data_IF_122274382606
#
_entry.id   IF_122274382606
#
_cell.length_a   1.000
_cell.length_b   1.000
_cell.length_c   1.000
_cell.angle_alpha   90.00
_cell.angle_beta   90.00
_cell.angle_gamma   90.00
#
_symmetry.space_group_name_H-M   'P 1'
#
loop_
_entity.id
_entity.type
_entity.pdbx_description
1 polymer ?
#
# COMPACT_ATOMS: atom_id res chain seq x y z
N UNK A 1 7.87 23.57 -5.75
CA UNK A 1 7.75 22.06 -6.34
C UNK A 1 6.29 21.87 -5.94
N UNK A 2 5.05 21.55 -6.98
CA UNK A 2 3.74 20.84 -6.67
C UNK A 2 3.54 19.68 -5.42
N UNK A 3 2.80 19.60 -5.18
CA UNK A 3 2.61 18.42 -3.78
C UNK A 3 2.19 17.13 -4.76
N UNK A 4 1.78 17.10 -5.99
CA UNK A 4 1.76 16.14 -6.46
C UNK A 4 2.96 15.72 -7.40
N UNK A 5 3.74 16.41 -7.40
CA UNK A 5 5.09 15.98 -8.46
C UNK A 5 5.86 15.43 -7.08
N UNK A 6 5.75 16.22 -5.92
CA UNK A 6 6.35 14.89 -4.64
C UNK A 6 6.21 13.81 -4.71
N UNK A 7 4.78 13.47 -4.53
CA UNK A 7 4.10 12.22 -4.87
C UNK A 7 4.34 11.57 -5.91
N UNK A 8 4.36 11.68 -6.93
CA UNK A 8 4.82 11.14 -7.96
C UNK A 8 6.28 10.48 -7.43
N UNK A 9 7.07 11.52 -7.48
CA UNK A 9 8.20 11.44 -7.50
C UNK A 9 9.09 9.97 -6.22
N UNK A 10 8.11 10.35 -5.33
CA UNK A 10 8.22 9.26 -4.18
C UNK A 10 7.77 7.76 -4.70
N UNK A 11 7.06 7.49 -5.48
CA UNK A 11 6.81 6.16 -6.03
C UNK A 11 8.49 5.21 -6.56
N UNK A 12 9.58 6.74 -7.25
CA UNK A 12 10.85 6.07 -7.55
C UNK A 12 11.36 5.28 -6.16
N UNK A 13 11.45 5.70 -4.96
CA UNK A 13 11.99 5.32 -3.83
C UNK A 13 11.45 4.53 -3.13
N UNK A 14 9.57 4.15 -3.30
CA UNK A 14 8.91 3.19 -3.11
C UNK A 14 9.59 1.56 -3.85
N UNK A 15 9.46 1.90 -4.83
CA UNK A 15 9.79 0.56 -5.89
C UNK A 15 10.84 0.27 -6.01
N UNK A 16 11.98 0.90 -5.34
CA UNK A 16 13.37 0.34 -4.92
C UNK A 16 13.73 -0.08 -3.95
N UNK A 17 12.25 0.40 -2.92
CA UNK A 17 12.61 -0.45 -1.33
C UNK A 17 11.91 -1.93 -2.07
N UNK A 18 10.60 -2.00 -2.86
CA UNK A 18 9.95 -2.93 -2.78
C UNK A 18 10.83 -4.27 -3.43
N UNK A 19 11.58 -3.32 -4.93
CA UNK A 19 12.47 -4.60 -5.13
C UNK A 19 13.54 -4.98 -4.44
N UNK A 20 14.30 -4.22 -3.55
CA UNK A 20 15.30 -5.12 -2.69
C UNK A 20 14.74 -5.74 -1.51
N UNK A 21 13.16 -5.29 -0.97
CA UNK A 21 12.77 -6.25 0.02
C UNK A 21 12.40 -7.51 -0.58
N UNK A 22 11.79 -7.64 -1.75
CA UNK A 22 11.33 -8.49 -2.63
C UNK A 22 13.03 -9.66 -2.87
N UNK A 23 13.54 -9.05 -3.69
CA UNK A 23 15.13 -9.43 -3.58
C UNK A 23 16.01 -9.86 -2.24
N UNK A 24 15.75 -9.98 -1.16
CA UNK A 24 16.82 -9.78 -0.05
C UNK A 24 16.00 -11.24 0.20
N UNK A 25 14.61 -11.21 -0.09
CA UNK A 25 13.98 -12.96 0.70
C UNK A 25 13.78 -13.03 2.19
N UNK A 26 14.49 -12.20 2.92
CA UNK A 26 14.27 -12.13 4.32
C UNK A 26 13.23 -11.13 4.75
N UNK A 27 12.62 -10.64 3.93
CA UNK A 27 11.21 -10.22 4.45
C UNK A 27 9.86 -10.91 4.07
N UNK A 28 9.12 -10.93 5.69
CA UNK A 28 8.24 -11.73 5.32
C UNK A 28 7.20 -11.63 4.55
N UNK A 29 6.76 -12.96 4.15
CA UNK A 29 5.80 -13.00 2.50
C UNK A 29 4.44 -11.95 2.79
N UNK A 30 3.59 -11.94 4.13
CA UNK A 30 2.38 -11.47 4.30
C UNK A 30 2.69 -10.05 4.78
N UNK A 31 3.88 -9.80 4.72
CA UNK A 31 4.20 -8.24 5.12
C UNK A 31 4.60 -7.83 3.54
N UNK A 32 5.09 -8.24 2.69
CA UNK A 32 5.76 -8.00 1.97
C UNK A 32 4.29 -7.77 0.67
N UNK A 33 3.46 -8.50 0.81
CA UNK A 33 2.25 -8.43 0.06
C UNK A 33 1.20 -7.63 0.77
N UNK A 34 1.40 -6.72 1.86
CA UNK A 34 1.02 -5.75 2.62
C UNK A 34 1.71 -4.59 1.73
N UNK A 35 2.91 -4.04 1.50
CA UNK A 35 3.88 -3.36 0.69
C UNK A 35 3.32 -3.20 -0.62
N UNK A 36 2.88 -4.56 -1.33
CA UNK A 36 2.60 -4.20 -2.80
C UNK A 36 1.06 -4.01 -3.01
N UNK A 37 0.25 -4.49 -1.60
CA UNK A 37 -1.04 -4.27 -1.81
C UNK A 37 -1.23 -2.39 -1.51
N UNK A 38 -0.19 -1.83 -0.83
CA UNK A 38 -0.15 -0.21 -1.01
C UNK A 38 0.10 0.31 -2.73
N UNK A 39 1.34 -0.62 -3.84
CA UNK A 39 1.47 -0.08 -4.49
C UNK A 39 -0.11 -0.33 -5.32
N UNK A 40 -0.79 -1.50 -5.40
CA UNK A 40 -1.62 -1.49 -5.54
C UNK A 40 -3.47 -0.83 -5.58
N UNK A 41 -2.79 -0.03 -4.39
CA UNK A 41 -3.90 0.84 -3.49
C UNK A 41 -3.77 2.67 -4.78
N UNK A 42 -2.35 2.48 -4.79
CA UNK A 42 -2.16 3.57 -5.42
C UNK A 42 -2.29 3.39 -7.31
N UNK A 43 -2.06 2.59 -7.56
CA UNK A 43 -2.72 1.88 -8.98
C UNK A 43 -4.01 2.27 -9.63
N UNK A 44 -4.89 1.62 -8.42
CA UNK A 44 -5.85 2.25 -8.25
C UNK A 44 -7.10 3.14 -7.97
N UNK A 45 -5.95 4.12 -7.05
CA UNK A 45 -6.81 5.20 -6.92
C UNK A 45 -6.56 6.75 -7.42
N UNK A 46 -5.19 6.63 -8.42
CA UNK A 46 -5.16 7.14 -9.14
C UNK A 46 -6.53 7.65 -10.11
N UNK A 47 -6.33 6.21 -11.10
CA UNK A 47 -7.22 6.45 -12.13
C UNK A 47 -8.76 6.55 -11.69
N UNK A 48 -9.38 5.92 -10.79
CA UNK A 48 -10.64 6.43 -9.57
C UNK A 48 -10.77 7.99 -9.42
N UNK A 49 -9.75 8.65 -9.05
CA UNK A 49 -9.50 9.74 -8.29
C UNK A 49 -9.49 11.37 -9.83
N UNK A 50 -8.85 10.44 -11.14
CA UNK A 50 -9.47 11.13 -12.11
C UNK A 50 -10.91 10.87 -12.62
N UNK A 51 -11.30 9.80 -12.46
CA UNK A 51 -13.18 9.31 -12.35
C UNK A 51 -13.67 10.18 -11.82
N UNK A 52 -13.61 10.15 -10.38
CA UNK A 52 -14.30 11.17 -9.47
C UNK A 52 -14.74 12.09 -10.31
N UNK A 53 -13.59 13.08 -10.36
CA UNK A 53 -12.85 14.20 -10.87
C UNK A 53 -13.94 14.46 -12.11
N UNK A 54 -14.03 13.65 -13.07
CA UNK A 54 -14.43 14.01 -14.30
C UNK A 54 -15.97 13.92 -14.36
N UNK A 55 -16.62 12.48 -14.01
CA UNK A 55 -18.06 12.08 -13.35
C UNK A 55 -18.62 13.02 -12.62
N UNK A 56 -18.08 12.98 -11.03
CA UNK A 56 -18.74 13.72 -10.41
C UNK A 56 -18.53 15.10 -9.80
N UNK A 57 -17.40 15.87 -10.59
CA UNK A 57 -17.15 17.12 -10.41
C UNK A 57 -16.08 17.30 -8.96
N UNK A 58 -15.69 15.96 -8.11
CA UNK A 58 -15.57 15.76 -6.70
C UNK A 58 -14.48 15.60 -6.41
N UNK A 59 -14.02 15.57 -5.54
CA UNK A 59 -12.22 14.66 -4.97
C UNK A 59 -12.98 13.51 -4.80
N UNK A 60 -12.11 12.54 -4.99
CA UNK A 60 -12.31 10.66 -4.55
C UNK A 60 -12.78 10.51 -3.09
N UNK A 61 -12.55 11.74 -2.38
CA UNK A 61 -12.62 11.58 -0.57
C UNK A 61 -14.14 11.99 -0.55
N UNK A 62 -15.06 12.56 -1.44
CA UNK A 62 -16.32 13.38 -1.45
C UNK A 62 -17.04 12.64 -2.37
N UNK A 63 -16.08 11.24 -2.68
CA UNK A 63 -17.53 10.44 -3.41
C UNK A 63 -17.89 8.83 -2.08
N UNK A 64 -18.70 8.45 -1.48
CA UNK A 64 -18.37 8.12 0.00
C UNK A 64 -18.14 6.78 -0.61
N UNK A 65 -18.86 5.74 -1.64
CA UNK A 65 -18.78 4.46 -2.10
C UNK A 65 -17.08 4.20 -2.50
N UNK A 66 -16.39 5.67 -2.98
CA UNK A 66 -15.23 5.11 -3.11
C UNK A 66 -14.22 5.76 -2.54
N UNK A 67 -15.08 6.43 -1.53
CA UNK A 67 -13.69 6.62 -0.90
C UNK A 67 -13.99 5.92 0.64
N UNK A 68 -14.89 5.04 0.79
CA UNK A 68 -14.84 3.78 1.80
C UNK A 68 -14.52 2.21 1.56
N UNK A 69 -14.05 2.16 -0.26
CA UNK A 69 -13.42 1.41 -0.56
C UNK A 69 -12.08 1.50 -0.61
N UNK A 70 -11.51 2.24 -1.09
CA UNK A 70 -9.97 2.87 -0.86
C UNK A 70 -9.85 2.79 0.72
N UNK A 71 -10.88 3.01 1.66
CA UNK A 71 -10.36 3.30 2.53
C UNK A 71 -10.42 1.59 3.62
N UNK A 72 -11.00 0.96 3.40
CA UNK A 72 -11.54 -0.64 3.47
C UNK A 72 -10.41 -1.36 3.10
N UNK A 73 -9.83 -0.64 1.87
CA UNK A 73 -8.71 -1.49 0.96
C UNK A 73 -7.16 -1.56 1.52
N UNK A 74 -7.14 0.40 2.12
CA UNK A 74 -5.73 0.41 2.86
C UNK A 74 -5.48 -0.11 3.87
N UNK A 75 -6.79 -0.42 4.80
CA UNK A 75 -7.41 -1.03 5.97
C UNK A 75 -6.52 -2.83 6.04
N UNK A 76 -7.01 -3.30 5.54
CA UNK A 76 -6.84 -4.83 4.77
C UNK A 76 -5.70 -5.03 4.45
N UNK A 77 -4.76 -3.92 3.73
CA UNK A 77 -3.15 -3.99 3.41
C UNK A 77 -2.82 -3.95 4.77
N UNK A 78 -2.81 -2.85 5.69
CA UNK A 78 -2.12 -2.39 6.40
C UNK A 78 -2.67 -3.48 7.51
N UNK A 79 -3.40 -4.33 7.44
CA UNK A 79 -3.80 -5.60 8.24
C UNK A 79 -2.54 -6.67 7.93
N UNK A 80 -2.55 -6.75 6.59
CA UNK A 80 -1.52 -7.82 6.22
C UNK A 80 -0.40 -7.62 6.53
N UNK A 81 0.16 -6.30 6.58
CA UNK A 81 1.59 -5.72 6.85
C UNK A 81 2.08 -5.77 8.77
N UNK A 82 0.69 -5.70 9.06
CA UNK A 82 1.03 -5.63 10.63
C UNK A 82 1.60 -7.31 10.80
N UNK A 83 -0.13 -7.99 10.45
CA UNK A 83 0.18 -9.51 10.39
C UNK A 83 1.77 -10.13 10.14
N UNK A 84 1.91 -9.76 8.76
CA UNK A 84 3.33 -10.03 8.43
C UNK A 84 4.70 -10.07 9.29
N UNK A 85 4.53 -9.03 9.81
CA UNK A 85 5.74 -8.55 10.53
C UNK A 85 5.68 -9.48 11.89
N UNK A 86 4.16 -9.29 12.75
CA UNK A 86 3.95 -10.56 14.03
C UNK A 86 4.46 -11.60 13.73
N UNK A 87 4.19 -12.54 12.41
CA UNK A 87 4.78 -13.90 12.44
C UNK A 87 5.90 -13.64 12.18
N UNK A 88 6.56 -12.70 11.80
CA UNK A 88 8.22 -12.88 11.62
C UNK A 88 8.73 -12.77 13.04
N UNK A 89 8.23 -11.85 13.64
CA UNK A 89 9.20 -11.53 15.39
C UNK A 89 8.98 -13.25 15.49
N UNK A 90 7.25 -13.41 16.01
CA UNK A 90 6.93 -14.93 16.35
C UNK A 90 7.66 -16.23 16.31
N UNK A 91 8.06 -16.24 14.97
CA UNK A 91 9.08 -17.13 14.90
C UNK A 91 10.61 -16.84 15.02
N UNK A 92 10.85 -15.58 15.23
CA UNK A 92 12.22 -15.46 15.32
C UNK A 92 12.58 -15.62 17.03
N UNK A 93 11.61 -15.39 17.86
CA UNK A 93 11.93 -15.65 19.21
C UNK A 93 11.57 -17.27 19.71
N UNK A 94 10.45 -18.05 18.53
CA UNK A 94 10.73 -19.48 18.88
C UNK A 94 12.45 -20.35 18.86
N UNK A 95 12.36 -20.66 20.08
CA UNK A 95 13.42 -21.54 20.61
C UNK A 95 13.66 -22.57 19.42
N UNK A 96 14.45 -22.85 18.94
CA UNK A 96 15.06 -24.00 17.97
C UNK A 96 15.27 -25.29 18.45
N UNK A 97 14.06 -26.13 18.96
CA UNK A 97 14.08 -27.40 19.18
C UNK A 97 15.30 -28.33 18.62
#
# INVERSE_FOLDING_TARGET
MPKEALFGLSLFPYLAFLWFATKSRQFPKLGLWGFYGTLVFVAITIPAGIYAQVHYGKALANVDWLHGSAESFLTITNILLVLGFKNAIKNAIKPKD
#
